data_IF_826991313470
#
_entry.id   IF_826991313470
#
_cell.length_a   1.000
_cell.length_b   1.000
_cell.length_c   1.000
_cell.angle_alpha   90.00
_cell.angle_beta   90.00
_cell.angle_gamma   90.00
#
_symmetry.space_group_name_H-M   'P 1'
#
loop_
_entity.id
_entity.type
_entity.pdbx_description
1 polymer ?
#
# COMPACT_ATOMS: atom_id res chain seq x y z
N UNK A 1 11.54 14.14 0.53
CA UNK A 1 12.73 13.60 0.91
C UNK A 1 13.58 14.43 1.05
N UNK A 2 14.43 14.79 2.10
CA UNK A 2 15.40 16.24 2.49
C UNK A 2 15.08 17.28 1.36
N UNK A 3 16.03 17.05 0.16
CA UNK A 3 15.60 18.34 -0.58
C UNK A 3 14.81 18.27 -2.16
N UNK A 4 14.45 16.61 -1.82
CA UNK A 4 13.54 16.39 -3.33
C UNK A 4 12.02 16.38 -2.64
N UNK A 5 11.15 16.92 -4.06
CA UNK A 5 10.03 16.41 -3.87
C UNK A 5 9.83 15.50 -5.39
N UNK A 6 9.31 14.64 -5.26
CA UNK A 6 9.21 13.47 -6.08
C UNK A 6 7.58 13.36 -6.98
N UNK A 7 6.77 13.81 -7.88
CA UNK A 7 5.83 13.67 -8.98
C UNK A 7 5.65 12.38 -9.56
N UNK A 8 4.86 11.54 -9.33
CA UNK A 8 4.06 10.49 -10.45
C UNK A 8 3.40 11.08 -11.66
N UNK A 9 3.49 11.75 -12.67
CA UNK A 9 2.49 11.97 -13.66
C UNK A 9 1.95 10.78 -14.58
N UNK A 10 1.46 9.69 -14.54
CA UNK A 10 1.13 8.39 -15.16
C UNK A 10 -0.53 8.81 -15.86
N UNK A 11 -0.28 10.09 -16.72
CA UNK A 11 -1.14 10.06 -17.77
C UNK A 11 -0.41 9.29 -19.48
N UNK A 12 -1.66 8.48 -19.77
CA UNK A 12 -1.54 7.70 -20.97
C UNK A 12 -0.99 8.33 -21.89
N UNK A 13 -0.92 9.26 -22.08
CA UNK A 13 -0.56 10.37 -23.57
C UNK A 13 1.16 10.53 -23.49
N UNK A 14 1.17 10.91 -21.86
CA UNK A 14 2.92 11.20 -21.77
C UNK A 14 3.20 11.17 -20.38
N UNK A 15 3.36 9.60 -19.68
CA UNK A 15 3.43 9.29 -18.33
C UNK A 15 5.22 9.75 -18.26
N UNK A 16 5.19 10.22 -16.89
CA UNK A 16 6.57 10.26 -16.49
C UNK A 16 6.62 10.74 -14.88
N UNK A 17 7.74 10.36 -14.71
CA UNK A 17 8.39 10.73 -12.57
C UNK A 17 9.44 11.53 -12.99
N UNK A 18 8.90 12.76 -12.27
CA UNK A 18 10.12 13.67 -12.25
C UNK A 18 10.19 14.38 -10.56
N UNK A 19 11.91 14.42 -10.13
CA UNK A 19 12.08 15.08 -9.20
C UNK A 19 12.88 16.07 -9.37
N UNK A 20 12.30 17.31 -8.24
CA UNK A 20 11.89 18.60 -8.23
C UNK A 20 12.70 18.70 -7.08
N UNK A 21 13.50 19.85 -7.09
CA UNK A 21 14.59 20.37 -6.17
C UNK A 21 13.57 21.29 -4.55
N UNK A 22 12.82 20.89 -3.56
CA UNK A 22 12.28 21.33 -2.61
C UNK A 22 12.23 23.21 -2.51
N UNK A 23 13.34 23.20 -2.41
CA UNK A 23 13.62 25.23 -1.84
C UNK A 23 13.02 25.83 -3.12
N UNK A 24 13.28 25.49 -4.60
CA UNK A 24 12.65 26.41 -5.70
C UNK A 24 12.05 25.60 -6.83
N UNK A 25 11.40 24.23 -6.81
CA UNK A 25 10.74 23.72 -8.19
C UNK A 25 11.61 23.31 -9.20
N UNK A 26 12.79 23.74 -9.26
CA UNK A 26 13.80 23.34 -9.98
C UNK A 26 13.88 22.12 -10.19
N UNK A 27 13.72 21.08 -11.89
CA UNK A 27 13.89 20.14 -12.05
C UNK A 27 15.16 19.52 -12.05
N UNK A 28 15.16 18.27 -11.40
CA UNK A 28 16.44 17.72 -11.16
C UNK A 28 16.74 16.49 -12.00
N UNK A 29 15.47 15.27 -12.15
CA UNK A 29 15.20 14.50 -12.90
C UNK A 29 14.29 14.54 -13.73
N UNK A 30 14.09 13.83 -14.62
CA UNK A 30 12.65 13.43 -15.52
C UNK A 30 12.95 12.65 -15.85
N UNK A 31 11.86 11.02 -15.67
CA UNK A 31 12.09 9.75 -16.50
C UNK A 31 10.76 9.47 -17.26
N UNK A 32 10.85 9.25 -18.33
CA UNK A 32 9.75 8.85 -19.12
C UNK A 32 9.35 7.50 -18.97
N UNK A 33 8.22 7.22 -18.64
CA UNK A 33 7.27 5.95 -18.29
C UNK A 33 6.34 5.83 -18.87
N UNK A 34 6.82 6.13 -20.08
CA UNK A 34 5.93 5.59 -21.86
C UNK A 34 6.06 3.83 -21.58
N UNK A 35 5.54 3.13 -22.10
CA UNK A 35 5.63 1.45 -22.22
C UNK A 35 6.13 0.96 -21.13
N UNK A 36 5.85 1.40 -20.21
CA UNK A 36 6.06 0.86 -18.16
C UNK A 36 4.87 1.46 -17.46
N UNK A 37 4.18 2.12 -17.82
CA UNK A 37 3.06 2.50 -16.94
C UNK A 37 2.04 3.27 -17.81
N UNK A 38 0.80 2.56 -17.82
CA UNK A 38 -0.78 3.15 -18.58
C UNK A 38 -1.24 3.86 -17.15
N UNK A 39 -1.22 3.63 -15.89
CA UNK A 39 -1.86 4.23 -14.82
C UNK A 39 -1.32 4.04 -13.42
N UNK A 40 -1.12 4.72 -12.51
CA UNK A 40 -0.97 4.87 -11.20
C UNK A 40 -2.18 5.92 -10.57
N UNK A 41 -2.12 5.62 -8.96
CA UNK A 41 -3.12 6.38 -8.40
C UNK A 41 -2.55 6.44 -6.48
N UNK A 42 -1.46 5.85 -6.25
CA UNK A 42 -0.66 5.31 -5.28
C UNK A 42 0.28 6.66 -5.18
N UNK A 43 0.86 7.21 -3.69
CA UNK A 43 1.91 8.30 -3.59
C UNK A 43 3.34 7.00 -3.73
N UNK A 44 4.22 7.47 -4.63
CA UNK A 44 5.43 6.92 -4.22
C UNK A 44 6.04 6.87 -3.00
N UNK A 45 6.42 5.79 -2.68
CA UNK A 45 7.15 5.66 -1.91
C UNK A 45 8.87 5.91 -2.05
N UNK A 46 9.11 6.60 -0.86
CA UNK A 46 11.01 7.02 -0.61
C UNK A 46 11.39 6.06 0.22
N UNK A 47 12.31 5.22 -0.09
CA UNK A 47 12.79 4.30 1.52
C UNK A 47 14.56 4.56 0.86
N UNK A 48 14.61 4.78 2.34
CA UNK A 48 16.48 4.37 2.14
C UNK A 48 17.25 3.68 3.00
N UNK A 49 17.65 2.82 2.22
CA UNK A 49 18.57 1.70 2.97
C UNK A 49 19.87 1.58 2.35
N UNK A 50 21.13 0.94 3.26
CA UNK A 50 22.38 0.46 2.48
C UNK A 50 22.80 1.41 2.00
N UNK A 51 22.58 3.00 2.26
CA UNK A 51 23.06 4.18 1.29
C UNK A 51 22.72 4.40 0.21
N UNK A 52 21.68 3.65 -0.32
CA UNK A 52 20.52 3.62 -1.45
C UNK A 52 19.45 4.56 -0.97
N UNK A 53 18.89 5.67 -1.79
CA UNK A 53 17.69 6.19 -1.71
C UNK A 53 16.60 6.12 -3.06
N UNK A 54 15.82 4.74 -2.77
CA UNK A 54 15.37 4.45 -3.81
C UNK A 54 13.97 5.04 -3.86
N UNK A 55 13.04 5.46 -4.95
CA UNK A 55 11.55 5.85 -5.16
C UNK A 55 10.74 4.60 -5.57
N UNK A 56 9.97 3.90 -4.87
CA UNK A 56 8.69 2.87 -5.11
C UNK A 56 7.84 3.24 -6.30
N UNK A 57 7.37 3.05 -7.41
CA UNK A 57 6.00 3.61 -7.91
C UNK A 57 5.16 2.23 -8.23
N UNK A 58 3.93 2.47 -7.33
CA UNK A 58 3.43 1.33 -7.68
C UNK A 58 2.42 1.56 -8.52
N UNK A 59 2.55 0.93 -10.07
CA UNK A 59 2.15 1.16 -11.48
C UNK A 59 1.64 0.13 -12.09
N UNK A 60 1.15 0.02 -13.46
CA UNK A 60 0.68 -0.77 -13.87
C UNK A 60 0.92 -0.37 -15.52
N UNK A 61 1.81 -1.56 -16.56
CA UNK A 61 1.63 -2.95 -15.79
C UNK A 61 2.96 -3.75 -14.83
N UNK A 62 3.62 -2.35 -14.55
CA UNK A 62 5.24 -2.61 -14.03
C UNK A 62 4.95 -1.86 -12.73
N UNK A 63 5.09 -2.44 -11.09
CA UNK A 63 5.79 -1.60 -10.56
C UNK A 63 7.27 -1.54 -10.49
N UNK A 64 7.87 -0.14 -10.14
CA UNK A 64 9.28 0.30 -10.80
C UNK A 64 9.64 1.20 -9.52
N UNK A 65 11.23 0.61 -9.17
CA UNK A 65 11.61 1.67 -8.57
C UNK A 65 13.01 2.28 -8.91
N UNK A 66 13.26 3.39 -8.38
CA UNK A 66 14.35 4.02 -9.31
C UNK A 66 15.26 4.90 -8.04
N UNK A 67 16.06 5.43 -8.54
CA UNK A 67 17.42 6.15 -7.46
C UNK A 67 16.82 7.51 -7.53
N UNK A 68 16.32 7.82 -6.28
CA UNK A 68 15.92 9.46 -6.03
C UNK A 68 17.25 10.11 -6.49
N UNK A 69 18.67 10.43 -6.43
CA UNK A 69 19.41 10.77 -6.69
C UNK A 69 18.96 11.01 -8.84
N UNK A 70 19.51 10.06 -8.88
CA UNK A 70 19.93 9.92 -10.76
C UNK A 70 18.42 9.69 -11.71
N UNK A 71 17.36 8.87 -10.87
CA UNK A 71 15.96 8.83 -11.77
C UNK A 71 16.41 7.29 -12.35
N UNK A 72 17.35 6.70 -12.32
CA UNK A 72 17.38 5.87 -12.92
C UNK A 72 16.97 4.31 -12.55
N UNK A 73 16.43 3.65 -13.16
CA UNK A 73 15.39 2.36 -12.37
C UNK A 73 16.92 1.10 -11.77
N UNK A 74 16.17 1.10 -10.63
CA UNK A 74 17.08 0.04 -9.70
C UNK A 74 16.21 -1.37 -9.99
N UNK A 75 14.95 -1.79 -10.21
CA UNK A 75 14.41 -3.07 -9.97
C UNK A 75 12.98 -2.46 -11.02
N UNK A 76 12.20 -3.73 -11.20
CA UNK A 76 10.94 -3.44 -11.53
C UNK A 76 10.20 -5.20 -11.44
N UNK A 77 8.80 -5.10 -11.83
CA UNK A 77 7.83 -5.76 -11.57
C UNK A 77 7.45 -6.03 -12.24
N UNK A 78 6.74 -7.11 -13.45
CA UNK A 78 5.75 -6.82 -14.34
C UNK A 78 4.89 -7.60 -13.69
N UNK A 79 3.27 -7.27 -14.00
CA UNK A 79 1.84 -8.09 -13.10
C UNK A 79 1.65 -7.13 -12.35
N UNK A 80 1.32 -6.27 -12.29
CA UNK A 80 0.66 -5.09 -11.02
C UNK A 80 -0.58 -5.40 -11.52
N UNK A 81 -1.46 -5.21 -10.49
CA UNK A 81 -3.17 -5.21 -10.50
C UNK A 81 -3.28 -3.62 -11.32
N UNK A 82 -4.57 -4.19 -12.17
CA UNK A 82 -4.60 -3.09 -13.46
C UNK A 82 -4.97 -1.59 -12.39
N UNK A 83 -5.30 -1.67 -11.25
CA UNK A 83 -5.54 -0.32 -10.65
C UNK A 83 -4.44 -0.50 -9.15
N UNK A 84 -3.37 0.08 -9.49
CA UNK A 84 -2.50 0.77 -8.62
C UNK A 84 -2.86 1.53 -7.45
N UNK A 85 -3.91 1.39 -6.66
CA UNK A 85 -4.29 2.73 -5.81
C UNK A 85 -3.66 2.78 -4.53
N UNK A 86 -3.14 1.72 -3.97
CA UNK A 86 -2.61 1.46 -2.66
C UNK A 86 -1.14 1.82 -2.58
N UNK A 87 -0.65 3.03 -1.94
CA UNK A 87 0.37 3.60 -1.73
C UNK A 87 1.75 2.59 -1.30
N UNK A 88 2.81 1.97 -1.73
CA UNK A 88 4.22 1.53 -1.72
C UNK A 88 4.32 1.43 -0.06
N UNK A 89 4.78 0.71 0.88
CA UNK A 89 5.24 1.00 2.14
C UNK A 89 6.20 0.13 3.08
N UNK A 90 6.65 0.17 3.65
CA UNK A 90 7.75 -0.31 5.08
C UNK A 90 7.57 -0.69 5.95
N UNK A 91 7.56 -1.98 6.09
CA UNK A 91 7.62 -2.79 7.39
C UNK A 91 8.27 -4.01 7.59
N UNK A 92 9.09 -3.86 8.89
CA UNK A 92 9.55 -5.48 8.89
C UNK A 92 11.06 -5.29 7.97
N UNK A 93 11.89 -4.15 7.69
CA UNK A 93 12.83 -4.10 6.85
C UNK A 93 12.69 -4.53 5.07
N UNK A 94 11.32 -4.57 5.21
CA UNK A 94 11.07 -4.82 3.46
C UNK A 94 9.83 -3.74 2.68
N UNK A 95 9.71 -3.98 1.73
CA UNK A 95 8.75 -3.02 0.34
C UNK A 95 7.94 -3.77 0.29
N UNK A 96 6.58 -3.29 0.62
CA UNK A 96 5.26 -3.84 0.39
C UNK A 96 4.33 -3.32 -0.59
N UNK A 97 4.10 -3.81 -1.72
CA UNK A 97 3.67 -3.25 -2.75
C UNK A 97 2.23 -4.05 -3.04
N UNK A 98 1.18 -3.63 -3.03
CA UNK A 98 0.12 -4.25 -3.30
C UNK A 98 -0.74 -3.18 -4.39
N UNK A 99 -2.01 -4.28 -5.16
CA UNK A 99 -2.43 -3.41 -5.41
C UNK A 99 -3.85 -4.89 -5.82
N UNK A 100 -4.68 -4.47 -6.92
CA UNK A 100 -5.83 -5.18 -7.06
C UNK A 100 -7.01 -5.12 -8.27
N UNK A 101 -7.97 -5.75 -8.69
CA UNK A 101 -8.77 -5.63 -9.85
C UNK A 101 -8.42 -6.63 -11.56
N UNK A 102 -8.85 -6.03 -12.36
CA UNK A 102 -8.65 -6.96 -13.52
C UNK A 102 -8.38 -8.32 -13.49
N UNK A 103 -8.93 -9.25 -12.22
CA UNK A 103 -8.70 -10.39 -12.19
C UNK A 103 -7.60 -11.20 -11.35
N UNK A 104 -6.54 -9.98 -11.12
CA UNK A 104 -5.52 -10.13 -10.16
C UNK A 104 -5.44 -9.05 -9.31
N UNK A 105 -4.94 -9.79 -7.68
CA UNK A 105 -4.67 -9.03 -6.60
C UNK A 105 -3.08 -9.56 -5.91
N UNK A 106 -2.27 -8.79 -6.58
CA UNK A 106 -1.25 -8.95 -6.16
C UNK A 106 -0.38 -8.55 -4.93
N UNK A 107 0.36 -9.55 -4.22
CA UNK A 107 0.86 -8.69 -3.25
C UNK A 107 2.34 -8.84 -3.43
N UNK A 108 3.24 -8.35 -3.50
CA UNK A 108 4.88 -8.37 -3.44
C UNK A 108 5.93 -8.18 -2.51
N UNK A 109 6.13 -8.50 -1.54
CA UNK A 109 7.60 -7.92 -0.56
C UNK A 109 9.00 -8.23 -1.00
N UNK A 110 9.30 -7.06 -1.16
CA UNK A 110 10.47 -6.67 -1.85
C UNK A 110 11.62 -6.28 -1.13
N UNK A 111 12.68 -6.91 -1.34
CA UNK A 111 13.87 -6.63 -0.82
C UNK A 111 14.35 -5.21 -1.28
N UNK A 112 15.05 -4.59 -0.09
CA UNK A 112 15.45 -3.14 -0.19
C UNK A 112 16.39 -3.05 -1.31
N UNK A 113 17.40 -3.93 -1.26
CA UNK A 113 18.37 -4.25 -2.05
C UNK A 113 18.38 -4.63 -3.40
N UNK A 114 17.16 -5.01 -3.79
CA UNK A 114 16.78 -5.78 -5.20
C UNK A 114 17.30 -5.34 -6.11
N UNK A 115 17.48 -5.91 -7.36
CA UNK A 115 18.07 -4.88 -8.40
C UNK A 115 17.38 -5.57 -10.15
N UNK A 116 17.25 -4.84 -10.78
CA UNK A 116 16.78 -5.85 -12.22
C UNK A 116 15.64 -6.20 -12.07
N UNK A 117 15.40 -7.24 -13.26
CA UNK A 117 14.00 -7.27 -13.54
C UNK A 117 13.75 -8.64 -12.58
N UNK A 118 12.88 -8.80 -11.26
CA UNK A 118 12.66 -9.56 -10.58
C UNK A 118 11.42 -9.85 -10.60
N UNK A 119 10.77 -9.67 -11.72
CA UNK A 119 9.48 -10.25 -11.51
C UNK A 119 9.27 -12.02 -11.44
N UNK A 120 8.60 -12.27 -9.85
CA UNK A 120 8.47 -13.77 -9.74
C UNK A 120 7.26 -14.70 -10.96
N UNK A 121 7.58 -15.57 -10.81
CA UNK A 121 6.69 -16.61 -11.64
C UNK A 121 5.83 -17.75 -10.65
N UNK A 122 4.70 -17.36 -11.37
CA UNK A 122 3.67 -18.33 -10.70
C UNK A 122 3.87 -19.59 -10.02
N UNK A 123 5.31 -20.64 -10.33
CA UNK A 123 5.60 -21.67 -9.54
C UNK A 123 6.97 -21.02 -8.89
N UNK A 124 7.11 -20.31 -8.73
CA UNK A 124 8.17 -19.57 -7.98
C UNK A 124 7.70 -18.48 -7.27
N UNK A 125 7.34 -18.15 -6.52
CA UNK A 125 6.85 -16.88 -5.55
C UNK A 125 7.64 -15.95 -5.25
N UNK A 126 8.67 -16.28 -4.78
CA UNK A 126 9.81 -15.81 -4.08
C UNK A 126 11.36 -16.03 -5.00
N UNK A 127 11.86 -14.73 -5.33
CA UNK A 127 13.59 -14.76 -6.11
C UNK A 127 14.53 -13.95 -4.97
N UNK A 128 15.83 -13.57 -5.73
CA UNK A 128 16.63 -12.99 -4.94
C UNK A 128 16.59 -11.35 -4.08
N UNK A 129 14.83 -11.07 -5.42
CA UNK A 129 14.75 -9.75 -4.87
C UNK A 129 13.56 -9.74 -4.72
N UNK A 130 12.80 -10.87 -4.47
CA UNK A 130 11.37 -10.70 -3.90
C UNK A 130 11.41 -11.68 -2.55
N UNK A 131 11.21 -11.48 -1.54
CA UNK A 131 11.18 -12.58 -0.17
C UNK A 131 9.62 -13.02 -0.63
N UNK A 132 8.77 -12.90 -0.90
CA UNK A 132 7.31 -13.72 -0.53
C UNK A 132 6.25 -12.82 -1.45
N UNK A 133 5.67 -13.61 -2.64
CA UNK A 133 4.50 -13.04 -3.39
C UNK A 133 2.77 -13.67 -3.55
N UNK A 134 2.16 -13.34 -3.47
CA UNK A 134 0.95 -13.64 -3.92
C UNK A 134 0.07 -13.46 -5.53
N UNK A 135 -0.52 -13.49 -6.31
CA UNK A 135 -1.24 -13.02 -7.44
C UNK A 135 -2.82 -12.81 -6.72
N UNK A 136 -3.35 -13.22 -5.40
CA UNK A 136 -4.24 -13.09 -5.03
C UNK A 136 -4.41 -12.87 -3.26
N UNK A 137 -5.02 -11.83 -3.26
CA UNK A 137 -5.27 -11.45 -1.76
C UNK A 137 -4.64 -9.56 -1.31
N UNK A 138 -4.57 -8.93 -2.23
CA UNK A 138 -4.53 -7.78 -2.36
C UNK A 138 -5.45 -6.90 -2.40
N UNK A 139 -5.26 -5.58 -1.89
CA UNK A 139 -6.12 -4.82 -1.93
C UNK A 139 -6.66 -3.84 -2.77
N UNK A 140 -7.77 -3.45 -3.01
CA UNK A 140 -8.27 -2.86 -4.40
C UNK A 140 -8.12 -0.91 -4.06
N UNK A 141 -8.30 -0.50 -2.87
CA UNK A 141 -8.21 1.64 -2.55
C UNK A 141 -7.37 1.29 -1.33
N UNK A 142 -7.48 0.44 -0.03
CA UNK A 142 -6.91 0.78 0.80
C UNK A 142 -5.32 0.27 1.43
N UNK A 143 -4.69 1.07 1.39
CA UNK A 143 -3.15 0.45 1.75
C UNK A 143 -3.30 -0.17 2.95
N UNK A 144 -2.86 -1.19 3.15
CA UNK A 144 -2.69 -2.37 4.49
C UNK A 144 -1.96 -1.84 5.49
N UNK A 145 -1.72 -2.63 6.68
CA UNK A 145 -1.27 -2.24 7.42
C UNK A 145 -0.25 -3.33 8.01
N UNK A 146 0.87 -3.50 8.24
CA UNK A 146 1.39 -4.55 9.25
C UNK A 146 1.39 -3.95 10.59
N UNK A 147 1.21 -5.14 11.27
CA UNK A 147 1.20 -5.15 12.84
C UNK A 147 1.59 -6.75 13.34
N UNK A 148 2.39 -6.26 13.87
CA UNK A 148 3.44 -7.93 14.63
C UNK A 148 3.48 -8.77 13.48
N UNK A 149 3.32 -9.37 13.66
CA UNK A 149 4.02 -10.73 12.62
C UNK A 149 2.73 -10.97 11.21
N UNK A 150 2.00 -9.70 11.47
CA UNK A 150 0.68 -10.30 10.48
C UNK A 150 0.17 -8.92 9.49
N UNK A 151 -0.01 -9.24 8.20
CA UNK A 151 -0.42 -7.92 7.58
C UNK A 151 -1.98 -7.70 6.83
N UNK A 152 -2.94 -7.28 7.25
CA UNK A 152 -3.87 -6.69 7.22
C UNK A 152 -4.40 -6.09 5.83
N UNK A 153 -5.49 -6.20 5.39
CA UNK A 153 -5.40 -5.52 3.98
C UNK A 153 -7.09 -5.78 4.34
N UNK A 154 -7.80 -4.38 4.13
CA UNK A 154 -9.27 -4.02 3.89
C UNK A 154 -9.45 -4.35 2.03
N UNK A 155 -10.76 -5.19 1.78
CA UNK A 155 -11.07 -5.20 0.54
C UNK A 155 -12.17 -5.20 0.16
N UNK A 156 -13.31 -3.96 -0.32
CA UNK A 156 -15.00 -4.28 0.33
C UNK A 156 -14.97 -4.76 1.15
N UNK A 157 -16.14 -5.77 1.69
CA UNK A 157 -16.46 -6.56 2.60
C UNK A 157 -15.64 -6.86 3.51
N UNK A 158 -14.62 -7.16 3.04
CA UNK A 158 -13.43 -8.63 3.80
C UNK A 158 -12.35 -7.90 3.88
N UNK A 159 -12.23 -8.66 5.27
CA UNK A 159 -10.29 -8.67 5.63
C UNK A 159 -9.83 -10.00 5.61
N UNK A 160 -8.45 -9.03 5.00
CA UNK A 160 -7.54 -10.65 4.94
C UNK A 160 -6.44 -10.31 5.28
N UNK A 161 -6.04 -11.24 6.32
CA UNK A 161 -4.42 -11.36 6.83
C UNK A 161 -3.66 -12.38 6.24
N UNK A 162 -2.45 -12.21 6.52
CA UNK A 162 -1.76 -12.85 5.90
C UNK A 162 -0.12 -12.65 7.15
N UNK A 163 0.43 -13.89 7.00
CA UNK A 163 1.75 -13.68 7.75
C UNK A 163 2.74 -12.73 6.85
N UNK A 164 3.15 -12.03 7.71
CA UNK A 164 3.87 -10.77 6.54
C UNK A 164 5.43 -10.97 6.87
N UNK A 165 6.12 -12.30 7.21
CA UNK A 165 7.35 -12.92 6.71
C UNK A 165 7.16 -13.67 5.85
N UNK A 166 6.09 -14.58 5.60
CA UNK A 166 6.10 -16.31 5.07
C UNK A 166 5.07 -15.73 3.55
N UNK A 167 4.16 -14.79 4.18
CA UNK A 167 2.73 -14.70 3.26
C UNK A 167 1.92 -15.66 3.40
N UNK A 168 2.32 -16.40 4.21
CA UNK A 168 0.93 -17.71 4.62
C UNK A 168 -0.20 -17.25 5.17
N UNK A 169 -1.21 -17.79 4.18
CA UNK A 169 -2.83 -17.25 4.68
C UNK A 169 -3.17 -17.22 5.86
N UNK A 170 -3.58 -16.62 6.68
CA UNK A 170 -4.12 -16.72 8.48
C UNK A 170 -5.95 -16.70 8.07
N UNK A 171 -6.00 -15.56 7.53
CA UNK A 171 -8.00 -15.89 6.97
C UNK A 171 -8.14 -14.88 6.20
N UNK A 172 -9.63 -14.89 5.51
CA UNK A 172 -10.51 -14.15 4.62
C UNK A 172 -11.13 -14.04 4.90
N UNK A 173 -12.06 -13.36 5.63
CA UNK A 173 -13.20 -13.17 6.18
C UNK A 173 -13.88 -11.92 6.10
N UNK A 174 -15.46 -12.30 6.41
CA UNK A 174 -16.52 -10.92 5.41
C UNK A 174 -16.48 -9.86 6.85
N UNK A 175 -16.61 -8.51 6.79
CA UNK A 175 -16.94 -8.30 7.68
C UNK A 175 -18.50 -8.36 8.10
N UNK A 176 -18.75 -8.21 9.30
CA UNK A 176 -20.79 -7.87 9.49
C UNK A 176 -20.65 -6.80 8.51
N UNK A 177 -22.17 -6.78 7.95
CA UNK A 177 -22.41 -6.30 6.53
C UNK A 177 -23.58 -5.16 7.40
N UNK A 178 -23.84 -3.43 6.93
CA UNK A 178 -23.29 -3.11 6.25
C UNK A 178 -21.82 -3.07 6.36
N UNK A 179 -20.65 -3.24 5.15
CA UNK A 179 -19.74 -2.70 5.30
C UNK A 179 -18.81 -2.73 3.45
N UNK A 180 -18.25 -1.61 3.71
CA UNK A 180 -17.00 -1.09 2.50
C UNK A 180 -16.01 -0.51 2.57
N UNK A 181 -14.83 -1.45 2.70
CA UNK A 181 -13.30 -0.83 3.50
C UNK A 181 -12.63 0.32 2.25
N UNK A 182 -12.47 1.32 2.05
CA UNK A 182 -12.25 2.20 0.68
C UNK A 182 -10.80 2.77 2.03
N UNK A 183 -11.48 3.23 3.24
CA UNK A 183 -9.77 4.22 3.84
C UNK A 183 -8.70 2.97 4.30
N UNK A 184 -7.62 3.06 4.30
CA UNK A 184 -6.56 2.55 4.94
C UNK A 184 -6.85 2.18 6.26
N UNK A 185 -6.49 0.97 6.81
CA UNK A 185 -6.64 0.67 7.80
C UNK A 185 -5.35 1.00 8.88
N UNK A 186 -6.13 1.03 10.09
CA UNK A 186 -4.84 1.49 11.13
C UNK A 186 -4.85 0.67 12.18
N UNK A 187 -3.72 0.57 12.96
CA UNK A 187 -3.52 -0.83 13.98
C UNK A 187 -2.94 0.12 15.01
N UNK A 188 -3.17 0.15 16.47
CA UNK A 188 -2.76 -0.12 17.81
C UNK A 188 -3.50 -0.48 18.83
N UNK A 189 -2.36 -0.77 19.70
CA UNK A 189 -2.79 -1.60 21.09
C UNK A 189 -3.75 -2.63 20.96
N UNK A 190 -2.44 -3.38 20.15
CA UNK A 190 -3.30 -5.14 19.84
C UNK A 190 -4.83 -5.36 18.87
N UNK A 191 -5.10 -4.03 18.56
CA UNK A 191 -6.32 -4.10 17.42
C UNK A 191 -6.01 -3.42 16.26
N UNK A 192 -6.84 -3.75 15.28
CA UNK A 192 -7.10 -3.30 13.50
C UNK A 192 -8.22 -2.49 13.71
N UNK A 193 -8.15 -1.32 13.07
CA UNK A 193 -9.62 -0.37 12.91
C UNK A 193 -9.71 -0.45 11.65
N UNK A 194 -10.80 -0.93 11.14
CA UNK A 194 -11.32 -0.35 9.68
C UNK A 194 -12.35 0.24 9.50
N UNK A 195 -12.38 1.38 9.03
CA UNK A 195 -13.39 2.37 8.42
C UNK A 195 -14.11 2.39 7.21
N UNK A 196 -15.74 2.50 7.32
CA UNK A 196 -16.43 1.76 6.28
C UNK A 196 -16.94 2.69 6.01
N UNK A 197 -17.40 3.06 4.44
CA UNK A 197 -17.94 4.22 4.13
C UNK A 197 -19.42 4.11 4.43
N UNK A 198 -20.09 2.91 4.92
CA UNK A 198 -21.61 2.86 5.66
C UNK A 198 -21.68 2.67 7.03
N UNK A 199 -20.88 3.86 6.90
CA UNK A 199 -21.35 4.96 8.57
C UNK A 199 -20.68 3.73 9.64
N UNK A 200 -19.52 3.20 9.68
CA UNK A 200 -18.86 2.39 10.87
C UNK A 200 -17.58 2.30 10.75
N UNK A 201 -17.11 1.86 11.99
CA UNK A 201 -15.97 1.06 12.61
C UNK A 201 -15.75 -0.19 12.72
N UNK A 202 -15.27 -1.05 12.09
CA UNK A 202 -15.55 -2.39 12.86
C UNK A 202 -13.54 -2.47 13.47
N UNK A 203 -13.92 -2.91 14.41
CA UNK A 203 -12.66 -3.20 15.28
C UNK A 203 -12.73 -4.77 15.50
N UNK A 204 -10.95 -5.37 15.11
CA UNK A 204 -10.73 -6.68 15.24
C UNK A 204 -10.04 -6.75 16.27
N UNK A 205 -9.33 -7.80 16.74
CA UNK A 205 -8.33 -8.19 17.78
C UNK A 205 -6.80 -8.37 16.46
N UNK A 206 -6.08 -7.79 16.61
CA UNK A 206 -4.74 -8.13 15.70
C UNK A 206 -4.47 -9.92 16.21
N UNK A 207 -3.98 -10.73 15.48
CA UNK A 207 -3.63 -12.05 15.49
C UNK A 207 -4.17 -12.89 14.01
N UNK A 208 -3.68 -14.55 14.37
CA UNK A 208 -3.87 -15.36 12.81
C UNK A 208 -5.41 -15.37 12.81
N UNK A 209 -6.15 -15.49 14.16
CA UNK A 209 -7.56 -15.31 13.73
C UNK A 209 -8.53 -13.88 13.72
N UNK A 210 -9.49 -14.16 12.90
CA UNK A 210 -10.30 -13.45 12.21
C UNK A 210 -11.39 -13.49 13.68
N UNK A 211 -11.23 -12.58 14.46
CA UNK A 211 -11.71 -12.04 15.88
C UNK A 211 -12.33 -10.25 15.83
N UNK A 212 -13.67 -10.28 15.26
CA UNK A 212 -14.02 -8.60 15.68
C UNK A 212 -14.86 -8.99 17.20
N UNK A 213 -14.27 -7.23 17.68
CA UNK A 213 -14.47 -6.67 18.68
C UNK A 213 -15.69 -6.10 19.39
N UNK A 214 -15.86 -5.10 18.09
CA UNK A 214 -16.85 -4.38 17.91
C UNK A 214 -17.20 -3.71 16.69
N UNK A 215 -18.72 -3.42 16.35
CA UNK A 215 -19.05 -2.54 15.22
C UNK A 215 -19.55 -1.31 15.67
N UNK A 216 -18.95 -0.01 15.33
CA UNK A 216 -19.27 1.23 16.08
C UNK A 216 -19.80 2.38 15.32
N UNK A 217 -21.11 2.19 15.62
CA UNK A 217 -21.59 3.45 14.10
C UNK A 217 -21.47 4.49 14.04
N UNK A 218 -21.39 5.31 13.26
CA UNK A 218 -20.62 6.59 13.03
C UNK A 218 -21.33 7.63 12.91
N UNK A 219 -22.67 7.51 12.11
CA UNK A 219 -23.79 8.14 11.47
C UNK A 219 -23.11 8.61 9.97
N UNK A 220 -22.09 8.62 9.74
CA UNK A 220 -21.67 9.17 8.55
C UNK A 220 -20.71 8.40 7.87
N UNK A 221 -20.78 8.53 6.28
CA UNK A 221 -19.49 7.76 6.08
C UNK A 221 -18.11 8.01 6.36
N UNK A 222 -17.31 7.29 6.05
CA UNK A 222 -15.87 7.32 6.34
C UNK A 222 -15.02 7.02 5.05
N UNK A 223 -13.99 7.88 4.38
CA UNK A 223 -13.35 7.20 3.49
C UNK A 223 -11.41 7.97 3.58
N UNK A 224 -11.96 8.65 4.69
CA UNK A 224 -9.91 9.00 5.26
C UNK A 224 -9.78 7.93 6.12
N UNK A 225 -8.34 8.03 6.01
CA UNK A 225 -7.59 6.94 7.06
C UNK A 225 -7.88 7.26 8.41
N UNK A 226 -8.20 6.70 9.56
CA UNK A 226 -8.07 7.57 10.50
C UNK A 226 -6.65 7.96 11.10
N UNK A 227 -6.43 8.71 11.83
CA UNK A 227 -4.92 9.53 12.93
C UNK A 227 -5.02 8.54 13.84
N UNK A 228 -4.34 8.30 14.33
CA UNK A 228 -4.33 8.10 15.97
C UNK A 228 -2.42 8.72 16.40
N UNK A 229 -3.11 9.72 17.33
CA UNK A 229 -2.33 10.56 18.13
C UNK A 229 -2.57 10.67 20.13
N UNK A 230 -1.24 10.43 20.39
CA UNK A 230 -1.45 10.58 21.71
C UNK A 230 -2.64 9.95 22.61
N UNK A 231 -2.91 8.67 22.39
CA UNK A 231 -4.21 8.03 22.75
C UNK A 231 -5.67 8.13 22.30
N UNK A 232 -5.75 8.82 21.05
CA UNK A 232 -6.68 9.27 20.73
C UNK A 232 -6.66 9.03 19.10
N UNK A 233 -7.78 8.73 18.76
CA UNK A 233 -8.09 7.58 17.08
C UNK A 233 -9.54 9.07 16.58
N UNK A 234 -8.26 9.86 15.64
CA UNK A 234 -9.36 11.00 15.17
C UNK A 234 -9.89 10.35 13.24
N UNK A 235 -11.32 10.13 13.53
CA UNK A 235 -11.94 9.76 12.27
C UNK A 235 -12.49 11.12 11.69
N UNK A 236 -12.51 11.26 10.53
CA UNK A 236 -12.98 12.15 9.40
C UNK A 236 -13.81 11.58 8.85
N UNK A 237 -15.17 12.08 8.92
CA UNK A 237 -16.22 11.51 7.99
C UNK A 237 -16.28 12.69 7.29
N UNK A 238 -17.94 12.57 6.53
CA UNK A 238 -17.77 13.05 5.37
C UNK A 238 -18.65 14.66 6.09
N UNK A 239 -18.69 15.19 7.04
CA UNK A 239 -19.18 16.35 7.85
C UNK A 239 -18.36 16.74 8.88
N UNK A 240 -17.74 15.56 10.02
CA UNK A 240 -16.99 15.93 10.80
C UNK A 240 -16.03 15.34 10.89
N UNK A 241 -15.22 15.45 12.58
CA UNK A 241 -14.00 15.19 12.81
C UNK A 241 -14.38 14.93 14.29
N UNK A 242 -14.38 13.22 14.28
CA UNK A 242 -14.50 12.98 15.66
C UNK A 242 -13.41 12.47 16.23
N UNK A 243 -13.21 12.50 17.17
CA UNK A 243 -11.89 12.43 18.50
C UNK A 243 -12.56 11.39 19.35
N UNK A 244 -11.77 10.31 19.64
CA UNK A 244 -12.11 9.21 20.35
C UNK A 244 -11.12 8.67 21.56
N UNK A 245 -10.80 9.08 22.58
CA UNK A 245 -10.41 8.26 23.83
C UNK A 245 -10.60 6.83 24.06
#
# INVERSE_FOLDING_TARGET
HKNHIVLTCDDPANPFLVALRLSDGKELWRVSRKDICERSWGTPLIHESDGTTQVVVNGWPWVVSYDLKTGEELWKINDGGDNPIPSPFVANGWIYVISAHGGKSPIYVVRPEARGDITPSLDAPSNDGVVWSTLKGGSYMSTPVVYGDYIYLGHYSTIRCFNATTGEEAFIEKLPQPASIIASLVAADGKIYAASEHESVHVLSAGPDFNPIANNPMGEPIFATPAISEGVIYFRTTQSLVAIH
#
